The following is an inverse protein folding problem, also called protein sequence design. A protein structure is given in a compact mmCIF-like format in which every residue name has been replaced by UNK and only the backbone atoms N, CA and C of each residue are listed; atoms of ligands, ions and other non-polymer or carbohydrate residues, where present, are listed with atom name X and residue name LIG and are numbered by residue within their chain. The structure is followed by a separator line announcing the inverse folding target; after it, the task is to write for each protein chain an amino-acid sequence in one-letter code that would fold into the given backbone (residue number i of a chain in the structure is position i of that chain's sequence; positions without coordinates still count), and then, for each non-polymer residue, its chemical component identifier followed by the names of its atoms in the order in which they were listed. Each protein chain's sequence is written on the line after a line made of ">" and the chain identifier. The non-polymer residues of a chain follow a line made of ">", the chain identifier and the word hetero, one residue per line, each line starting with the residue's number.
data_IF_833931527112
#
_entry.id   IF_833931527112
#
_cell.length_a   1.000
_cell.length_b   1.000
_cell.length_c   1.000
_cell.angle_alpha   90.00
_cell.angle_beta   90.00
_cell.angle_gamma   90.00
#
_symmetry.space_group_name_H-M   'P 1'
#
loop_
_entity.id
_entity.type
_entity.pdbx_description
1 polymer ?
#
# COMPACT_ATOMS: atom_id res chain seq x y z
N UNK A 1 -8.57 -6.95 -14.74
CA UNK A 1 -8.07 -5.27 -15.45
C UNK A 1 -6.34 -5.09 -14.68
N UNK A 2 -5.91 -6.30 -13.41
CA UNK A 2 -4.61 -6.30 -12.86
C UNK A 2 -3.78 -7.48 -13.67
N UNK A 3 -4.10 -7.78 -14.81
CA UNK A 3 -3.44 -9.13 -15.34
C UNK A 3 -2.41 -8.37 -15.84
N UNK A 4 -0.84 -8.45 -15.39
CA UNK A 4 0.48 -7.50 -16.37
C UNK A 4 0.95 -9.22 -16.92
N UNK A 5 1.65 -8.42 -18.13
CA UNK A 5 2.16 -9.64 -18.85
C UNK A 5 2.53 -10.84 -18.45
N UNK A 6 3.35 -10.76 -17.36
CA UNK A 6 4.54 -11.34 -16.61
C UNK A 6 3.41 -11.71 -15.30
N UNK A 7 3.63 -12.92 -14.78
CA UNK A 7 3.22 -12.86 -13.48
C UNK A 7 4.30 -11.70 -12.35
N UNK A 8 4.95 -11.05 -12.58
CA UNK A 8 5.72 -10.50 -11.97
C UNK A 8 4.83 -9.17 -12.23
N UNK A 9 4.49 -8.45 -12.98
CA UNK A 9 4.27 -6.77 -12.95
C UNK A 9 2.83 -7.63 -12.68
N UNK A 10 2.33 -8.78 -12.50
CA UNK A 10 0.59 -8.89 -12.08
C UNK A 10 1.15 -8.71 -10.10
N UNK A 11 1.89 -8.96 -9.92
CA UNK A 11 2.03 -8.67 -8.68
C UNK A 11 2.57 -7.32 -8.60
N UNK A 12 2.89 -6.59 -8.89
CA UNK A 12 3.63 -5.17 -9.08
C UNK A 12 2.36 -4.77 -9.04
N UNK A 13 1.76 -4.66 -9.99
CA UNK A 13 0.15 -4.04 -9.51
C UNK A 13 -0.82 -3.84 -8.84
N UNK A 14 -0.90 -5.28 -8.53
CA UNK A 14 -1.80 -5.64 -7.31
C UNK A 14 -1.03 -4.70 -5.58
N UNK A 15 0.30 -4.96 -5.58
CA UNK A 15 0.94 -4.05 -4.63
C UNK A 15 0.81 -2.78 -4.79
N UNK A 16 0.84 -2.26 -5.97
CA UNK A 16 0.77 -0.67 -6.27
C UNK A 16 -0.76 -0.32 -5.76
N UNK A 17 -1.89 -0.98 -6.37
CA UNK A 17 -3.13 -0.97 -5.77
C UNK A 17 -3.76 -0.84 -4.37
N UNK A 18 -3.08 -2.05 -3.77
CA UNK A 18 -2.42 -1.90 -2.18
C UNK A 18 -1.96 -0.89 -1.60
N UNK A 19 -1.07 0.09 -2.27
CA UNK A 19 -0.29 0.61 -1.17
C UNK A 19 -1.56 2.16 -1.75
N UNK A 20 -2.10 2.46 -2.63
CA UNK A 20 -3.22 3.30 -3.01
C UNK A 20 -4.08 3.22 -2.34
N UNK A 21 -4.63 1.90 -2.30
CA UNK A 21 -5.81 2.03 -0.81
C UNK A 21 -5.25 2.25 0.47
N UNK A 22 -4.55 1.91 1.09
CA UNK A 22 -3.57 2.47 1.76
C UNK A 22 -3.34 3.98 2.31
N UNK A 23 -2.94 4.55 1.47
CA UNK A 23 -3.08 5.81 0.93
C UNK A 23 -3.85 6.59 1.32
N UNK A 24 -5.38 6.36 0.84
CA UNK A 24 -6.73 6.27 1.00
C UNK A 24 -6.84 6.31 1.87
N UNK A 25 -6.92 5.30 2.67
CA UNK A 25 -7.06 4.62 4.45
C UNK A 25 -6.38 5.89 5.59
N UNK A 26 -5.32 5.87 5.14
CA UNK A 26 -4.73 7.04 5.92
C UNK A 26 -5.03 8.28 5.47
N UNK A 27 -5.23 8.55 4.20
CA UNK A 27 -5.64 10.17 4.12
C UNK A 27 -7.03 10.54 5.09
N UNK A 28 -8.05 9.20 4.83
CA UNK A 28 -9.32 9.45 5.50
C UNK A 28 -8.99 9.35 6.81
N UNK A 29 -8.34 8.51 7.61
CA UNK A 29 -8.00 8.66 8.47
C UNK A 29 -7.60 9.64 9.48
N UNK A 30 -6.20 10.46 8.57
CA UNK A 30 -5.76 11.68 8.92
C UNK A 30 -6.91 12.69 9.16
N UNK A 31 -7.90 12.94 7.88
CA UNK A 31 -9.17 13.88 8.03
C UNK A 31 -9.91 14.01 9.17
N UNK A 32 -10.27 12.42 9.44
CA UNK A 32 -11.20 12.41 10.67
C UNK A 32 -10.72 12.34 11.72
N UNK A 33 -9.05 12.47 11.97
CA UNK A 33 -8.61 12.81 13.39
C UNK A 33 -8.44 14.13 13.55
N UNK A 34 -8.77 15.12 12.43
CA UNK A 34 -8.52 16.79 12.34
C UNK A 34 -10.11 16.75 13.03
N UNK A 35 -11.02 16.42 13.13
CA UNK A 35 -12.56 16.21 14.11
C UNK A 35 -12.52 16.03 15.35
N UNK A 36 -12.27 14.79 15.31
CA UNK A 36 -11.80 13.75 16.30
C UNK A 36 -10.86 13.20 16.63
N UNK A 37 -9.73 13.44 17.38
CA UNK A 37 -8.49 13.11 17.60
C UNK A 37 -8.36 11.82 18.80
N UNK A 38 -9.40 10.99 18.87
CA UNK A 38 -9.76 10.37 19.57
C UNK A 38 -10.32 8.92 19.20
N UNK A 39 -9.89 7.97 19.32
CA UNK A 39 -10.49 6.25 19.46
C UNK A 39 -9.93 6.40 17.78
N UNK A 40 -11.58 5.80 16.87
CA UNK A 40 -11.42 5.09 15.95
C UNK A 40 -10.79 5.66 14.60
N UNK A 41 -10.52 6.99 14.64
CA UNK A 41 -9.94 7.94 13.43
C UNK A 41 -8.33 7.81 13.68
N UNK A 42 -7.69 7.83 14.78
CA UNK A 42 -6.53 7.82 15.26
C UNK A 42 -6.03 5.85 14.54
N UNK A 43 -7.14 4.69 15.27
CA UNK A 43 -7.01 3.40 14.45
C UNK A 43 -6.51 3.07 13.17
N UNK A 44 -7.58 4.13 12.51
CA UNK A 44 -7.82 4.34 11.09
C UNK A 44 -6.86 4.90 10.36
N UNK A 45 -6.04 5.71 11.02
CA UNK A 45 -4.82 6.46 10.11
C UNK A 45 -3.67 5.53 10.41
N UNK A 46 -3.51 4.69 11.70
CA UNK A 46 -2.61 3.82 11.66
C UNK A 46 -2.29 2.67 10.88
N UNK A 47 -3.92 1.98 11.31
CA UNK A 47 -4.19 0.81 10.24
C UNK A 47 -3.52 0.85 8.28
N UNK A 48 -3.60 2.39 7.92
CA UNK A 48 -3.79 3.13 6.85
C UNK A 48 -2.24 3.08 6.73
N UNK A 49 -1.41 3.73 7.42
CA UNK A 49 -0.15 3.60 7.61
C UNK A 49 0.58 2.69 7.19
N UNK A 50 0.14 1.73 8.16
CA UNK A 50 1.06 0.29 8.15
C UNK A 50 0.79 -0.58 7.48
N UNK A 51 -0.15 -0.61 6.28
CA UNK A 51 -1.15 -1.46 5.19
C UNK A 51 -0.06 -0.55 4.06
N UNK A 52 0.34 1.01 4.25
CA UNK A 52 0.89 1.64 2.83
C UNK A 52 2.38 1.20 2.64
N UNK A 53 2.66 0.89 4.47
CA UNK A 53 4.24 0.63 4.20
C UNK A 53 4.48 -0.71 4.02
N UNK A 54 3.94 -1.39 4.45
CA UNK A 54 3.71 -3.22 3.94
C UNK A 54 3.88 -3.19 2.46
N UNK A 55 3.04 -2.48 2.09
CA UNK A 55 3.35 -2.84 0.75
C UNK A 55 4.41 -2.11 -0.17
N UNK A 56 5.02 -0.93 0.34
CA UNK A 56 5.77 -0.48 -0.26
C UNK A 56 7.01 -1.35 0.05
N UNK A 57 7.20 -1.48 0.91
CA UNK A 57 8.25 -2.85 1.80
C UNK A 57 8.56 -4.24 0.57
N UNK A 58 7.04 -4.26 0.42
CA UNK A 58 6.88 -5.24 -0.81
C UNK A 58 7.13 -5.45 -2.31
N UNK A 59 7.31 -4.05 -2.55
CA UNK A 59 7.78 -3.56 -3.61
C UNK A 59 8.89 -3.31 -4.06
N UNK A 60 9.50 -2.91 -3.15
CA UNK A 60 10.98 -2.66 -3.01
C UNK A 60 11.15 -3.98 -3.07
N UNK A 61 11.02 -5.24 -2.41
CA UNK A 61 11.47 -6.64 -2.30
C UNK A 61 10.96 -7.12 -3.77
N UNK A 62 9.88 -7.13 -4.08
CA UNK A 62 9.69 -7.40 -5.38
C UNK A 62 10.66 -7.01 -6.94
N UNK A 63 10.66 -5.58 -6.95
CA UNK A 63 11.75 -5.07 -7.41
C UNK A 63 13.26 -5.34 -7.31
N UNK A 64 13.88 -5.41 -6.08
CA UNK A 64 15.05 -6.55 -6.53
C UNK A 64 15.11 -7.94 -7.13
N UNK A 65 13.73 -8.51 -6.49
CA UNK A 65 13.78 -9.94 -7.54
C UNK A 65 13.80 -10.15 -8.90
N UNK A 66 12.77 -9.20 -9.36
CA UNK A 66 12.94 -8.73 -11.00
C UNK A 66 14.40 -8.46 -11.34
N UNK A 67 15.02 -7.52 -10.75
CA UNK A 67 16.56 -7.50 -10.97
C UNK A 67 17.45 -8.68 -10.55
N UNK A 68 16.89 -9.19 -10.11
CA UNK A 68 18.21 -10.41 -10.12
C UNK A 68 17.87 -11.22 -11.23
N UNK A 69 16.39 -11.42 -11.34
CA UNK A 69 16.00 -12.59 -12.23
C UNK A 69 16.45 -12.19 -13.37
N UNK A 70 16.91 -11.15 -13.80
CA UNK A 70 16.86 -10.00 -15.05
C UNK A 70 15.52 -10.32 -15.82
N UNK A 71 14.61 -10.06 -15.56
CA UNK A 71 13.08 -9.91 -16.07
C UNK A 71 12.33 -8.71 -15.80
#
# INVERSE_FOLDING_TARGET
>A
MLKGKNKFETWENVLIFITCLGAFILSTGIGLTAISPKGFPALLAMVGSLISFLSIVALIFLWFLKEIKGA
#
